data_IF_205473788301
#
_entry.id   IF_205473788301
#
_cell.length_a   1.000
_cell.length_b   1.000
_cell.length_c   1.000
_cell.angle_alpha   90.00
_cell.angle_beta   90.00
_cell.angle_gamma   90.00
#
_symmetry.space_group_name_H-M   'P 1'
#
loop_
_entity.id
_entity.type
_entity.pdbx_description
1 polymer ?
#
# COMPACT_ATOMS: atom_id res chain seq x y z
N UNK A 1 -47.75 -85.67 29.83
CA UNK A 1 -46.13 -85.19 29.42
C UNK A 1 -45.95 -84.80 28.24
N UNK A 2 -46.35 -83.59 27.85
CA UNK A 2 -46.52 -82.78 26.32
C UNK A 2 -45.51 -81.71 26.39
N UNK A 3 -44.17 -82.49 25.41
CA UNK A 3 -43.18 -81.27 25.08
C UNK A 3 -43.46 -80.16 24.22
N UNK A 4 -43.08 -79.04 24.87
CA UNK A 4 -43.52 -77.47 23.84
C UNK A 4 -42.23 -77.84 22.56
N UNK A 5 -42.94 -76.94 21.53
CA UNK A 5 -42.16 -77.05 20.42
C UNK A 5 -41.15 -75.93 20.54
N UNK A 6 -40.19 -76.36 20.23
CA UNK A 6 -38.55 -75.27 20.00
C UNK A 6 -38.83 -74.12 18.72
N UNK A 7 -38.71 -73.01 19.16
CA UNK A 7 -39.13 -71.90 18.45
C UNK A 7 -37.78 -71.39 17.99
N UNK A 8 -37.22 -72.03 16.57
CA UNK A 8 -36.49 -71.78 15.84
C UNK A 8 -36.43 -70.07 15.48
N UNK A 9 -36.51 -69.35 16.22
CA UNK A 9 -36.53 -67.77 16.49
C UNK A 9 -34.18 -67.75 15.67
N UNK A 10 -35.04 -67.54 13.94
CA UNK A 10 -33.96 -66.67 13.68
C UNK A 10 -33.40 -65.21 13.64
N UNK A 11 -32.31 -65.42 14.00
CA UNK A 11 -31.86 -64.32 14.72
C UNK A 11 -31.43 -63.66 13.34
N UNK A 12 -31.84 -62.86 12.65
CA UNK A 12 -32.00 -61.89 11.58
C UNK A 12 -31.15 -60.51 12.21
N UNK A 13 -29.50 -61.07 12.09
CA UNK A 13 -28.92 -59.98 12.68
C UNK A 13 -28.29 -59.28 11.12
N UNK A 14 -29.21 -58.32 10.81
CA UNK A 14 -28.66 -57.22 10.04
C UNK A 14 -27.28 -57.07 9.92
N UNK A 15 -26.66 -56.62 8.77
CA UNK A 15 -25.31 -56.23 9.41
C UNK A 15 -25.05 -54.95 9.37
N UNK A 16 -24.68 -54.71 10.17
CA UNK A 16 -24.35 -53.37 10.84
C UNK A 16 -23.02 -52.82 10.13
N UNK A 17 -22.98 -53.27 8.72
CA UNK A 17 -21.86 -53.30 7.91
C UNK A 17 -21.96 -51.16 7.52
N UNK A 18 -20.87 -50.47 7.55
CA UNK A 18 -21.19 -49.22 6.51
C UNK A 18 -21.39 -47.84 7.04
N UNK A 19 -21.51 -48.07 8.51
CA UNK A 19 -21.88 -46.09 9.01
C UNK A 19 -20.31 -45.36 8.87
N UNK A 20 -19.60 -45.95 8.45
CA UNK A 20 -17.88 -45.05 8.98
C UNK A 20 -17.50 -44.72 7.71
N UNK A 21 -17.90 -44.98 5.93
CA UNK A 21 -17.13 -44.38 5.37
C UNK A 21 -17.94 -43.61 4.24
N UNK A 22 -19.21 -42.47 5.15
CA UNK A 22 -19.96 -41.88 4.62
C UNK A 22 -20.07 -40.80 5.66
N UNK A 23 -18.91 -40.02 5.94
CA UNK A 23 -18.90 -38.60 6.14
C UNK A 23 -19.60 -38.04 4.69
N UNK A 24 -20.82 -37.85 5.07
CA UNK A 24 -22.28 -37.55 4.22
C UNK A 24 -21.39 -36.63 2.79
N UNK A 25 -21.59 -36.54 1.68
CA UNK A 25 -20.91 -35.49 0.35
C UNK A 25 -21.86 -34.06 1.03
N UNK A 26 -22.49 -33.80 1.39
CA UNK A 26 -22.80 -32.71 2.56
C UNK A 26 -21.87 -32.33 3.77
N UNK A 27 -21.75 -33.02 4.61
CA UNK A 27 -20.45 -32.28 5.86
C UNK A 27 -19.03 -32.08 5.13
N UNK A 28 -18.92 -32.75 3.91
CA UNK A 28 -17.85 -32.40 3.62
C UNK A 28 -17.81 -31.32 2.90
N UNK A 29 -19.30 -30.96 1.94
CA UNK A 29 -19.63 -29.68 1.24
C UNK A 29 -19.20 -28.61 2.17
N UNK A 30 -19.86 -28.81 3.43
CA UNK A 30 -20.19 -27.74 4.87
C UNK A 30 -18.68 -27.42 4.86
N UNK A 31 -17.44 -28.12 4.88
CA UNK A 31 -16.27 -28.08 5.32
C UNK A 31 -16.07 -27.17 4.57
N UNK A 32 -16.11 -27.33 2.73
CA UNK A 32 -15.28 -27.01 1.85
C UNK A 32 -16.04 -25.74 1.93
N UNK A 33 -17.22 -24.98 1.93
CA UNK A 33 -18.06 -24.33 2.44
C UNK A 33 -17.04 -23.20 3.45
N UNK A 34 -16.82 -23.80 4.21
CA UNK A 34 -16.45 -22.96 5.88
C UNK A 34 -15.16 -22.52 5.28
N UNK A 35 -14.19 -23.52 5.17
CA UNK A 35 -12.51 -23.14 4.51
C UNK A 35 -12.79 -22.03 3.37
N UNK A 36 -13.85 -22.25 2.19
CA UNK A 36 -13.59 -21.14 1.50
C UNK A 36 -14.13 -19.90 2.07
N UNK A 37 -14.53 -19.64 2.92
CA UNK A 37 -15.13 -18.45 3.73
C UNK A 37 -14.49 -18.19 4.62
N UNK A 38 -13.59 -19.19 5.34
CA UNK A 38 -12.08 -18.39 5.84
C UNK A 38 -11.02 -17.87 4.99
N UNK A 39 -11.03 -18.80 4.09
CA UNK A 39 -9.80 -18.06 3.40
C UNK A 39 -10.33 -16.95 2.22
N UNK A 40 -11.55 -16.18 2.15
CA UNK A 40 -12.08 -15.28 1.50
C UNK A 40 -12.40 -13.96 2.47
N UNK A 41 -12.23 -14.47 3.77
CA UNK A 41 -12.44 -13.34 5.12
C UNK A 41 -11.03 -12.69 5.47
N UNK A 42 -10.53 -13.34 5.42
CA UNK A 42 -8.80 -13.03 5.86
C UNK A 42 -8.04 -12.55 4.78
N UNK A 43 -7.90 -10.96 5.40
CA UNK A 43 -6.64 -10.21 4.35
C UNK A 43 -5.95 -11.11 4.46
N UNK A 44 -5.63 -11.59 2.98
CA UNK A 44 -4.61 -12.77 2.65
C UNK A 44 -3.01 -11.71 2.09
N UNK A 45 -3.41 -10.19 1.38
CA UNK A 45 -2.30 -9.09 1.22
C UNK A 45 -2.40 -8.16 1.60
N UNK A 46 -0.98 -7.53 2.30
CA UNK A 46 -0.94 -6.35 2.84
C UNK A 46 -0.37 -5.34 0.94
N UNK A 47 -0.92 -4.76 0.58
CA UNK A 47 -0.57 -3.68 -0.43
C UNK A 47 0.36 -2.53 0.36
N UNK A 48 1.59 -2.02 -0.02
CA UNK A 48 1.74 -0.55 0.00
C UNK A 48 2.36 0.18 -1.12
N UNK A 49 1.94 0.88 -1.07
CA UNK A 49 2.31 1.77 -2.33
C UNK A 49 3.58 2.93 -1.63
N UNK A 50 4.29 3.06 -2.74
CA UNK A 50 5.40 4.26 -3.06
C UNK A 50 5.57 4.52 -3.88
N UNK A 51 5.70 5.80 -3.67
CA UNK A 51 6.38 7.11 -4.97
C UNK A 51 7.73 7.67 -4.56
N UNK A 52 8.60 7.52 -5.95
CA UNK A 52 9.86 8.36 -5.46
C UNK A 52 9.68 9.80 -5.18
N UNK A 53 10.55 10.26 -4.46
CA UNK A 53 9.85 11.41 -3.90
C UNK A 53 11.11 12.72 -5.11
N UNK A 54 11.94 12.09 -5.93
CA UNK A 54 12.48 12.56 -6.78
C UNK A 54 11.35 12.84 -7.92
N UNK A 55 11.11 11.60 -8.50
CA UNK A 55 10.70 11.59 -10.00
C UNK A 55 9.62 11.02 -9.74
N UNK A 56 9.13 10.70 -8.91
CA UNK A 56 7.59 9.80 -9.08
C UNK A 56 7.18 8.57 -9.75
N UNK A 57 8.30 7.90 -9.74
CA UNK A 57 8.38 6.60 -10.16
C UNK A 57 7.21 5.75 -9.19
N UNK A 58 6.20 5.19 -9.55
CA UNK A 58 5.47 4.44 -8.40
C UNK A 58 6.47 3.20 -8.73
N UNK A 59 5.97 2.95 -7.41
CA UNK A 59 6.34 1.13 -6.57
C UNK A 59 5.18 0.73 -5.53
N UNK A 60 5.04 -0.39 -5.74
CA UNK A 60 3.44 -1.22 -5.34
C UNK A 60 4.32 -2.97 -5.07
N UNK A 61 4.20 -2.43 -3.62
CA UNK A 61 4.70 -3.67 -2.66
C UNK A 61 3.86 -4.60 -2.18
N UNK A 62 3.81 -5.59 -2.73
CA UNK A 62 2.78 -6.85 -1.89
C UNK A 62 3.24 -7.86 -1.33
N UNK A 63 2.63 -8.03 -0.10
CA UNK A 63 3.17 -9.01 0.90
C UNK A 63 2.31 -10.29 1.10
N UNK A 64 2.22 -11.40 0.77
CA UNK A 64 2.07 -12.70 0.77
C UNK A 64 2.06 -13.00 2.26
N UNK A 65 0.47 -14.14 2.51
CA UNK A 65 0.45 -14.59 3.50
C UNK A 65 1.61 -15.32 4.25
N UNK A 66 2.29 -15.87 3.41
CA UNK A 66 3.62 -16.39 3.02
C UNK A 66 4.80 -16.09 3.47
N UNK A 67 4.76 -14.36 3.69
CA UNK A 67 5.49 -13.28 3.65
C UNK A 67 6.75 -12.79 2.70
N UNK A 68 5.98 -13.64 1.43
CA UNK A 68 7.04 -13.54 0.34
C UNK A 68 6.79 -12.06 -0.52
N UNK A 69 7.78 -10.93 -0.71
CA UNK A 69 7.50 -9.64 -0.95
C UNK A 69 7.39 -9.31 -2.46
N UNK A 70 6.42 -9.22 -3.07
CA UNK A 70 6.77 -8.57 -4.81
C UNK A 70 6.55 -7.25 -4.26
N UNK A 71 7.32 -7.15 -5.58
CA UNK A 71 7.53 -5.67 -5.84
C UNK A 71 6.84 -5.27 -7.33
N UNK A 72 6.24 -4.50 -7.72
CA UNK A 72 5.74 -4.03 -9.26
C UNK A 72 6.39 -2.11 -9.55
N UNK A 73 6.68 -2.33 -10.49
CA UNK A 73 7.08 -0.58 -10.85
C UNK A 73 6.07 -0.23 -11.68
N UNK A 74 5.76 1.13 -11.88
CA UNK A 74 4.69 1.80 -12.61
C UNK A 74 5.72 3.23 -12.88
N UNK A 75 5.78 3.45 -14.63
CA UNK A 75 6.36 4.70 -14.74
C UNK A 75 5.04 6.09 -15.17
N UNK A 76 5.37 7.33 -14.02
CA UNK A 76 4.30 8.10 -14.97
C UNK A 76 5.33 9.22 -15.85
N UNK A 77 3.46 10.09 -15.82
CA UNK A 77 4.27 11.45 -16.78
C UNK A 77 5.80 12.30 -16.35
N UNK A 78 5.72 12.67 -14.29
CA UNK A 78 6.86 12.79 -13.66
C UNK A 78 8.57 11.88 -14.13
N UNK A 79 7.86 10.80 -13.94
CA UNK A 79 9.25 9.92 -14.19
C UNK A 79 9.90 10.23 -14.98
N UNK A 80 9.38 10.15 -16.31
CA UNK A 80 9.73 9.94 -17.87
C UNK A 80 10.17 11.30 -18.10
N UNK A 81 9.42 12.48 -17.80
CA UNK A 81 10.08 14.14 -17.85
C UNK A 81 11.32 14.00 -17.29
N UNK A 82 11.36 13.37 -15.88
CA UNK A 82 12.41 13.81 -15.09
C UNK A 82 13.71 13.04 -15.92
N UNK A 83 13.39 11.83 -15.85
CA UNK A 83 14.47 11.01 -16.84
C UNK A 83 15.22 11.28 -18.48
N UNK A 84 14.39 12.58 -18.67
CA UNK A 84 14.60 13.32 -19.98
C UNK A 84 15.22 14.74 -19.83
N UNK A 85 14.86 15.36 -19.02
CA UNK A 85 15.24 16.87 -19.04
C UNK A 85 15.88 17.02 -17.49
N UNK A 86 16.36 15.89 -16.62
CA UNK A 86 16.95 15.97 -15.10
C UNK A 86 18.21 15.20 -15.38
N UNK A 87 17.61 14.29 -15.31
CA UNK A 87 18.84 13.05 -14.83
C UNK A 87 18.11 11.67 -15.45
N UNK A 88 19.09 11.05 -16.09
CA UNK A 88 18.40 9.70 -16.99
C UNK A 88 18.22 8.22 -15.81
N UNK A 89 19.21 8.72 -14.73
CA UNK A 89 19.48 7.78 -14.20
C UNK A 89 19.44 8.45 -12.36
N UNK A 90 19.15 7.89 -11.24
CA UNK A 90 18.74 7.97 -9.92
C UNK A 90 18.70 7.19 -8.95
N UNK A 91 19.44 7.66 -7.90
CA UNK A 91 18.71 6.79 -6.66
C UNK A 91 17.64 7.40 -6.37
N UNK A 92 16.41 6.17 -6.35
CA UNK A 92 15.03 6.52 -6.11
C UNK A 92 15.10 6.29 -4.71
N UNK A 93 14.51 7.46 -3.80
CA UNK A 93 13.88 7.64 -2.48
C UNK A 93 13.09 7.60 -2.46
N UNK A 94 12.27 6.30 -1.89
CA UNK A 94 10.80 5.87 -1.83
C UNK A 94 10.30 6.42 -0.68
N UNK A 95 8.83 7.10 -0.54
CA UNK A 95 8.11 7.73 -0.14
C UNK A 95 6.74 7.15 0.13
N UNK A 96 6.46 6.14 1.00
CA UNK A 96 5.51 5.57 1.28
C UNK A 96 4.03 5.98 1.74
N UNK A 97 3.02 5.71 0.85
CA UNK A 97 1.99 6.15 0.93
C UNK A 97 1.77 6.27 2.73
N UNK A 98 1.02 7.57 2.80
CA UNK A 98 0.14 7.56 4.21
C UNK A 98 -0.85 6.59 4.61
N UNK A 99 -1.28 6.07 3.23
CA UNK A 99 -2.57 5.14 3.55
C UNK A 99 -1.76 3.33 3.19
N UNK A 100 -2.41 2.73 3.93
CA UNK A 100 -2.09 1.07 3.29
C UNK A 100 -3.18 0.17 3.22
N UNK A 101 -3.37 -0.30 2.29
CA UNK A 101 -4.42 -1.24 1.75
C UNK A 101 -4.41 -2.27 2.02
N UNK A 102 -5.40 -3.17 2.66
CA UNK A 102 -5.53 -4.59 2.84
C UNK A 102 -6.33 -5.27 1.61
N UNK A 103 -6.01 -6.20 1.01
CA UNK A 103 -6.37 -6.93 -0.02
C UNK A 103 -7.03 -8.12 -0.11
N UNK A 104 -7.99 -8.68 -0.14
CA UNK A 104 -8.25 -10.07 -0.19
C UNK A 104 -7.48 -10.95 -1.35
N UNK A 105 -7.97 -12.25 -1.41
CA UNK A 105 -7.43 -13.29 -2.43
C UNK A 105 -7.76 -12.91 -4.20
N UNK A 106 -8.44 -11.87 -4.07
CA UNK A 106 -9.35 -11.40 -5.45
C UNK A 106 -8.75 -10.29 -5.48
N UNK A 107 -7.77 -9.30 -4.90
CA UNK A 107 -7.03 -8.32 -4.83
C UNK A 107 -8.04 -7.13 -4.65
N UNK A 108 -9.42 -7.63 -4.28
CA UNK A 108 -10.46 -6.37 -3.73
C UNK A 108 -9.97 -5.80 -2.39
N UNK A 109 -9.54 -4.22 -2.14
CA UNK A 109 -9.82 -3.73 -1.02
C UNK A 109 -10.91 -4.26 0.14
N UNK A 110 -10.27 -4.81 0.98
CA UNK A 110 -11.01 -5.16 2.69
C UNK A 110 -11.05 -4.12 3.92
N UNK A 111 -9.90 -3.40 3.76
CA UNK A 111 -9.40 -2.45 4.83
C UNK A 111 -8.22 -1.15 4.35
N UNK A 112 -8.45 -0.04 5.04
CA UNK A 112 -7.43 0.73 4.99
C UNK A 112 -6.49 1.25 6.51
N UNK A 113 -5.37 1.33 6.42
CA UNK A 113 -5.26 1.83 7.61
C UNK A 113 -4.58 3.13 7.29
N UNK A 114 -4.04 4.23 8.08
CA UNK A 114 -3.77 5.97 6.87
C UNK A 114 -2.83 5.19 8.58
N UNK A 115 -1.33 6.01 8.02
CA UNK A 115 -0.23 6.47 9.06
C UNK A 115 0.78 7.76 8.65
N UNK A 116 -0.36 8.89 8.67
CA UNK A 116 -0.05 10.54 8.91
C UNK A 116 1.42 10.37 9.33
N UNK A 117 2.14 9.64 9.86
CA UNK A 117 3.49 9.76 10.56
C UNK A 117 4.48 9.11 9.51
N UNK A 118 4.19 9.04 8.18
CA UNK A 118 5.40 8.55 7.43
C UNK A 118 5.89 9.54 6.78
N UNK A 119 7.82 9.81 6.67
CA UNK A 119 8.53 9.90 6.52
C UNK A 119 8.34 10.52 4.66
N UNK A 120 8.46 11.48 4.01
CA UNK A 120 8.18 11.69 2.62
C UNK A 120 5.79 12.10 2.03
N UNK A 121 5.20 11.67 3.31
CA UNK A 121 3.78 12.28 3.06
C UNK A 121 3.92 13.45 2.29
N UNK A 122 4.29 14.76 2.40
CA UNK A 122 4.22 15.81 1.88
C UNK A 122 4.60 15.51 -0.03
N UNK A 123 5.19 14.45 0.11
CA UNK A 123 5.19 13.99 -1.87
C UNK A 123 4.33 13.86 -2.22
N UNK A 124 3.52 12.89 -1.52
CA UNK A 124 1.71 12.58 -1.53
C UNK A 124 0.98 13.35 -2.08
N UNK A 125 1.06 15.12 -1.76
CA UNK A 125 0.44 16.15 -1.26
C UNK A 125 0.61 16.68 -2.68
N UNK A 126 1.96 16.54 -3.57
CA UNK A 126 1.82 16.81 -4.99
C UNK A 126 1.55 15.87 -5.86
N UNK A 127 0.87 16.34 -7.15
CA UNK A 127 0.43 15.71 -7.98
C UNK A 127 1.89 15.14 -9.35
N UNK A 128 1.98 14.51 -10.03
CA UNK A 128 3.19 13.94 -10.51
C UNK A 128 3.26 15.48 -11.37
N UNK A 129 2.21 16.19 -12.06
CA UNK A 129 2.26 17.73 -12.34
C UNK A 129 2.80 18.60 -12.02
N UNK A 130 2.53 19.09 -10.89
CA UNK A 130 3.36 20.20 -10.18
C UNK A 130 4.24 19.94 -9.82
N UNK A 131 4.50 18.81 -9.76
CA UNK A 131 5.97 18.55 -9.20
C UNK A 131 7.28 18.33 -10.56
N UNK A 132 6.86 18.56 -11.96
CA UNK A 132 7.25 18.90 -13.00
C UNK A 132 7.44 20.63 -13.37
N UNK A 133 5.92 20.73 -12.83
CA UNK A 133 5.88 22.63 -12.64
C UNK A 133 6.94 23.06 -11.95
N UNK A 134 7.17 22.66 -11.20
CA UNK A 134 8.45 23.00 -9.87
C UNK A 134 9.41 22.97 -10.65
N UNK A 135 10.22 21.60 -11.19
CA UNK A 135 11.35 21.69 -11.75
C UNK A 135 11.68 22.40 -12.69
N UNK A 136 10.56 22.83 -13.52
CA UNK A 136 10.94 23.83 -14.68
C UNK A 136 10.95 25.24 -14.32
N UNK A 137 10.21 25.49 -13.07
CA UNK A 137 10.58 27.34 -12.91
C UNK A 137 11.82 26.93 -12.08
N UNK A 138 12.55 25.89 -11.84
CA UNK A 138 13.76 25.86 -10.56
C UNK A 138 14.95 27.02 -12.08
N UNK A 139 16.05 27.57 -11.44
CA UNK A 139 16.93 28.04 -12.82
C UNK A 139 17.92 26.86 -12.99
N UNK A 140 17.94 26.09 -12.09
CA UNK A 140 18.26 24.60 -12.18
C UNK A 140 17.51 23.58 -11.50
N UNK A 141 17.50 22.60 -12.01
CA UNK A 141 16.62 21.19 -12.01
C UNK A 141 17.35 20.25 -11.14
N UNK A 142 18.80 20.51 -10.82
CA UNK A 142 18.88 20.34 -9.76
C UNK A 142 19.26 20.54 -8.51
N UNK A 143 18.57 21.77 -8.19
CA UNK A 143 18.50 22.41 -6.83
C UNK A 143 16.99 22.12 -6.50
N UNK A 144 15.82 21.80 -7.42
CA UNK A 144 14.37 21.61 -7.21
C UNK A 144 14.61 19.87 -6.75
N UNK A 145 15.96 19.09 -7.45
CA UNK A 145 16.07 17.50 -6.90
C UNK A 145 16.52 17.43 -5.52
N UNK A 146 17.34 19.08 -4.90
CA UNK A 146 17.97 19.09 -3.21
C UNK A 146 16.89 18.97 -2.26
N UNK A 147 15.56 19.89 -2.94
CA UNK A 147 14.44 20.46 -2.34
C UNK A 147 13.32 19.06 -2.02
N UNK A 148 13.45 18.32 -3.23
CA UNK A 148 12.36 17.21 -2.86
C UNK A 148 13.10 15.89 -1.97
N UNK A 149 14.22 15.95 -2.00
CA UNK A 149 15.18 15.11 -1.21
C UNK A 149 14.48 15.35 0.50
N UNK A 150 14.84 17.03 0.41
CA UNK A 150 14.85 17.47 1.90
C UNK A 150 13.68 16.69 2.47
N UNK A 151 12.34 17.05 1.79
CA UNK A 151 11.09 16.62 2.15
C UNK A 151 10.83 15.34 2.72
N UNK A 152 11.87 14.53 2.24
CA UNK A 152 12.23 12.68 2.50
C UNK A 152 12.72 12.22 3.62
N UNK A 153 13.67 13.28 4.23
CA UNK A 153 15.25 12.88 4.93
C UNK A 153 14.12 12.96 6.21
N UNK A 154 14.11 11.79 7.00
CA UNK A 154 13.22 11.98 8.77
C UNK A 154 14.01 12.96 9.62
N UNK A 155 13.65 14.29 9.43
CA UNK A 155 13.71 14.97 10.59
C UNK A 155 12.75 14.45 12.05
N UNK A 156 13.94 14.64 12.97
CA UNK A 156 12.51 14.44 14.45
C UNK A 156 11.37 14.93 14.06
N UNK A 157 10.40 14.23 14.26
CA UNK A 157 8.94 14.70 14.64
C UNK A 157 9.07 15.90 14.75
N UNK A 158 9.17 16.55 15.99
CA UNK A 158 9.28 17.72 16.52
C UNK A 158 9.70 19.48 15.00
N UNK A 159 10.15 18.83 14.46
CA UNK A 159 11.19 19.68 13.31
C UNK A 159 10.58 19.54 11.75
N UNK A 160 9.75 19.05 11.95
CA UNK A 160 9.05 18.60 10.21
C UNK A 160 8.12 19.97 10.22
N UNK A 161 9.13 20.87 9.38
CA UNK A 161 8.83 22.27 8.47
C UNK A 161 8.00 21.53 6.98
N UNK A 162 8.12 20.05 7.14
CA UNK A 162 7.59 20.10 5.81
C UNK A 162 6.54 20.28 4.76
N UNK A 163 5.79 20.58 5.75
CA UNK A 163 4.29 21.38 5.34
C UNK A 163 4.86 22.67 5.37
N UNK A 164 5.12 23.35 5.88
CA UNK A 164 5.33 24.59 5.52
C UNK A 164 5.97 25.15 4.31
N UNK A 165 6.98 24.02 3.85
CA UNK A 165 7.62 23.98 2.83
C UNK A 165 6.85 23.81 1.50
N UNK A 166 5.76 22.77 1.82
CA UNK A 166 4.48 22.42 0.71
C UNK A 166 3.50 24.08 0.63
N UNK A 167 3.00 24.76 1.40
CA UNK A 167 2.02 25.53 1.71
C UNK A 167 3.07 26.71 0.92
N UNK A 168 4.19 26.31 1.02
CA UNK A 168 4.94 27.80 0.32
C UNK A 168 5.33 27.40 -1.48
N UNK A 169 5.58 26.15 -1.23
CA UNK A 169 5.61 26.28 -2.51
C UNK A 169 4.57 26.56 -3.27
N UNK A 170 3.28 25.59 -3.06
CA UNK A 170 1.47 26.41 -3.38
C UNK A 170 1.64 27.81 -3.52
N UNK A 171 2.04 28.39 -2.48
CA UNK A 171 1.76 29.72 -2.60
C UNK A 171 2.56 30.54 -3.72
N UNK A 172 4.08 30.17 -4.09
CA UNK A 172 4.76 30.08 -4.76
C UNK A 172 4.63 29.72 -6.36
N UNK A 173 3.66 28.75 -6.18
CA UNK A 173 2.99 28.63 -7.72
C UNK A 173 1.81 28.86 -7.67
N UNK A 174 0.76 29.17 -7.12
CA UNK A 174 -0.37 30.29 -7.05
C UNK A 174 -0.16 31.27 -7.92
N UNK A 175 1.06 31.93 -7.00
CA UNK A 175 1.66 33.47 -7.74
C UNK A 175 2.36 33.14 -8.83
N UNK A 176 2.26 32.52 -9.98
CA UNK A 176 2.96 32.08 -11.01
C UNK A 176 4.35 32.23 -11.02
N UNK A 177 4.84 31.49 -10.06
CA UNK A 177 6.32 31.01 -9.74
C UNK A 177 7.20 32.24 -9.48
N UNK A 178 6.63 33.65 -9.45
CA UNK A 178 7.02 34.97 -9.31
C UNK A 178 8.06 34.79 -8.26
N UNK A 179 9.43 35.54 -8.61
CA UNK A 179 10.88 35.08 -8.13
C UNK A 179 11.60 34.16 -7.57
N UNK A 180 12.69 34.02 -6.98
CA UNK A 180 12.84 32.91 -6.92
C UNK A 180 13.08 32.40 -5.58
N UNK A 181 12.62 30.81 -6.14
CA UNK A 181 12.41 30.17 -4.59
C UNK A 181 13.22 30.25 -3.35
N UNK A 182 14.34 30.49 -3.16
CA UNK A 182 15.53 30.77 -2.41
C UNK A 182 14.73 32.27 -1.63
N UNK A 183 14.66 32.94 -2.07
CA UNK A 183 14.07 34.09 -1.88
C UNK A 183 13.02 34.08 -1.16
N UNK A 184 11.91 33.07 -1.35
CA UNK A 184 10.70 32.51 -0.70
C UNK A 184 11.02 31.53 0.54
N UNK A 185 12.04 31.79 0.97
CA UNK A 185 12.53 31.12 2.32
C UNK A 185 13.27 32.37 3.44
N UNK A 186 13.91 33.33 2.94
CA UNK A 186 14.25 34.37 3.58
C UNK A 186 13.70 35.03 4.53
N UNK A 187 12.52 35.17 4.04
CA UNK A 187 11.35 35.77 4.66
C UNK A 187 10.77 35.84 6.00
N UNK A 188 11.69 34.82 6.83
CA UNK A 188 11.33 34.43 8.55
C UNK A 188 12.62 34.71 9.25
N UNK A 189 14.01 35.09 9.05
CA UNK A 189 14.90 34.85 9.53
C UNK A 189 14.97 36.52 10.41
N UNK A 190 14.15 37.41 9.96
CA UNK A 190 13.83 38.75 10.54
C UNK A 190 13.04 39.42 12.09
N UNK A 191 12.16 38.24 11.77
CA UNK A 191 11.48 38.60 13.27
C UNK A 191 11.76 38.51 14.38
N UNK A 192 12.63 38.18 14.94
CA UNK A 192 13.28 37.79 16.07
C UNK A 192 14.36 38.75 16.20
N UNK A 193 13.76 40.30 16.43
CA UNK A 193 14.63 40.92 17.29
C UNK A 193 13.90 41.53 18.34
#
# INVERSE_FOLDING_TARGET
MNDPPFDTGASDSKPRELRWCFLTITEWAIVLVILTAMLLSTSAWQRHRHTCAICRLERTDVTSPLGQLTSTFRETSCSRWYAKHVAATHEHLWAANPTSQNVDALGVARGAGDNENRPGRVVWRLTPDEQIEIYQHFPQPLEAKRLFVSLTTPKVMRERNDFLILEKLRAWSNNGFAGRWEDQQAEKTNDKK
#
